data_IF_037147310218
#
_entry.id   IF_037147310218
#
_cell.length_a   1.000
_cell.length_b   1.000
_cell.length_c   1.000
_cell.angle_alpha   90.00
_cell.angle_beta   90.00
_cell.angle_gamma   90.00
#
_symmetry.space_group_name_H-M   'P 1'
#
loop_
_entity.id
_entity.type
_entity.pdbx_description
1 polymer ?
#
# COMPACT_ATOMS: atom_id res chain seq x y z
N UNK A 1 -10.55 -6.34 1.94
CA UNK A 1 -11.51 -6.78 2.67
C UNK A 1 -12.29 -5.01 3.35
N UNK A 2 -13.22 -5.48 3.30
CA UNK A 2 -14.44 -3.87 3.85
C UNK A 2 -15.37 -4.41 5.04
N UNK A 3 -15.35 -4.04 5.97
CA UNK A 3 -16.68 -4.59 6.63
C UNK A 3 -17.91 -3.78 6.67
N UNK A 4 -18.66 -4.70 6.78
CA UNK A 4 -20.33 -4.30 6.88
C UNK A 4 -20.35 -3.34 7.90
N UNK A 5 -20.58 -2.21 8.26
CA UNK A 5 -20.85 -1.51 9.09
C UNK A 5 -22.24 -0.70 9.19
N UNK A 6 -23.28 -0.40 10.30
CA UNK A 6 -24.61 0.17 10.41
C UNK A 6 -23.99 1.21 10.99
N UNK A 7 -25.02 2.72 11.06
CA UNK A 7 -24.06 3.79 11.36
C UNK A 7 -24.86 3.47 12.97
N UNK A 8 -23.70 4.08 13.80
CA UNK A 8 -23.96 3.92 15.03
C UNK A 8 -23.65 2.97 16.23
N UNK A 9 -22.84 1.60 15.31
CA UNK A 9 -22.62 0.48 15.98
C UNK A 9 -20.87 0.59 16.42
N UNK A 10 -20.62 0.23 17.33
CA UNK A 10 -19.36 0.01 18.50
C UNK A 10 -18.56 1.23 18.66
N UNK A 11 -17.93 1.17 19.31
CA UNK A 11 -16.64 2.25 19.48
C UNK A 11 -15.32 2.16 18.46
N UNK A 12 -14.82 3.02 18.38
CA UNK A 12 -13.68 2.60 16.99
C UNK A 12 -12.78 1.54 17.67
N UNK A 13 -12.28 1.36 18.87
CA UNK A 13 -11.09 0.39 19.51
C UNK A 13 -12.25 -1.05 18.85
N UNK A 14 -13.48 -0.84 18.80
CA UNK A 14 -14.30 -2.71 18.41
C UNK A 14 -14.75 -2.59 17.08
N UNK A 15 -13.98 -1.73 16.34
CA UNK A 15 -14.09 -1.73 14.82
C UNK A 15 -12.86 -2.31 14.34
N UNK A 16 -11.65 -1.59 15.37
CA UNK A 16 -10.79 -1.57 14.78
C UNK A 16 -10.16 -2.75 14.73
N UNK A 17 -10.49 -3.45 16.38
CA UNK A 17 -10.37 -5.30 16.48
C UNK A 17 -10.86 -6.41 15.05
N UNK A 18 -12.13 -5.67 15.10
CA UNK A 18 -13.17 -6.49 14.35
C UNK A 18 -12.30 -6.33 12.45
N UNK A 19 -11.62 -5.40 12.54
CA UNK A 19 -11.33 -4.92 11.14
C UNK A 19 -9.70 -6.32 10.70
N UNK A 20 -9.27 -6.13 12.25
CA UNK A 20 -8.03 -6.93 12.49
C UNK A 20 -8.42 -8.26 12.18
N UNK A 21 -9.50 -8.74 13.26
CA UNK A 21 -9.48 -9.97 13.22
C UNK A 21 -9.97 -10.63 12.12
N UNK A 22 -11.09 -9.99 11.20
CA UNK A 22 -10.96 -10.17 9.94
C UNK A 22 -9.63 -10.65 9.12
N UNK A 23 -8.45 -9.86 9.32
CA UNK A 23 -7.64 -10.20 8.91
C UNK A 23 -6.67 -11.13 9.01
N UNK A 24 -6.73 -11.55 9.90
CA UNK A 24 -5.70 -12.42 10.55
C UNK A 24 -5.83 -13.75 9.36
N UNK A 25 -7.01 -14.18 9.74
CA UNK A 25 -6.96 -15.92 8.92
C UNK A 25 -6.50 -15.81 7.78
N UNK A 26 -6.28 -14.69 6.99
CA UNK A 26 -5.67 -14.15 5.45
C UNK A 26 -3.87 -14.26 6.11
N UNK A 27 -3.85 -13.55 6.77
CA UNK A 27 -2.54 -13.13 7.24
C UNK A 27 -1.63 -15.01 7.64
N UNK A 28 -2.67 -15.60 8.65
CA UNK A 28 -2.03 -16.76 8.69
C UNK A 28 -1.82 -17.90 7.97
N UNK A 29 -2.85 -17.64 7.10
CA UNK A 29 -2.68 -18.94 5.30
C UNK A 29 -1.59 -18.10 4.60
N UNK A 30 -1.54 -17.09 4.79
CA UNK A 30 0.01 -16.65 4.07
C UNK A 30 0.67 -17.29 4.39
N UNK A 31 1.31 -17.09 5.44
CA UNK A 31 2.48 -17.84 6.44
C UNK A 31 2.24 -19.19 6.27
N UNK A 32 1.61 -19.97 6.26
CA UNK A 32 1.08 -21.88 6.10
C UNK A 32 1.51 -21.98 4.81
N UNK A 33 1.46 -20.67 3.72
CA UNK A 33 1.54 -21.21 2.42
C UNK A 33 2.76 -20.96 2.32
N UNK A 34 3.87 -20.47 2.91
CA UNK A 34 4.89 -19.91 2.68
C UNK A 34 5.36 -18.83 2.12
N UNK A 35 4.33 -17.44 2.28
CA UNK A 35 4.59 -16.30 1.47
C UNK A 35 5.85 -15.60 2.33
N UNK A 36 6.73 -15.12 0.95
CA UNK A 36 8.07 -14.48 2.16
C UNK A 36 7.65 -12.76 2.07
N UNK A 37 6.73 -12.34 1.08
CA UNK A 37 6.33 -11.00 1.85
C UNK A 37 4.78 -10.52 1.14
N UNK A 38 4.11 -10.19 2.57
CA UNK A 38 2.80 -9.75 2.24
C UNK A 38 2.50 -8.53 2.49
N UNK A 39 1.64 -7.99 1.77
CA UNK A 39 1.15 -6.32 1.75
C UNK A 39 -0.36 -6.33 2.09
N UNK A 40 -0.58 -5.62 2.88
CA UNK A 40 -2.01 -5.09 3.13
C UNK A 40 -2.67 -4.36 2.41
N UNK A 41 -3.53 -4.27 2.69
CA UNK A 41 -4.85 -3.29 1.94
C UNK A 41 -4.27 -1.46 2.63
N UNK A 42 -4.74 -0.36 2.06
CA UNK A 42 -4.61 0.84 2.42
C UNK A 42 -5.36 0.78 3.80
N UNK A 43 -4.34 1.48 4.92
CA UNK A 43 -5.04 1.76 6.33
C UNK A 43 -5.83 0.48 6.65
N UNK A 44 -5.29 -1.21 6.05
CA UNK A 44 -6.03 -2.09 6.39
C UNK A 44 -6.89 -2.24 8.37
N UNK A 45 -6.61 -1.50 9.09
CA UNK A 45 -7.25 -1.73 10.19
C UNK A 45 -8.32 -0.91 10.92
N UNK A 46 -9.03 -0.34 9.80
CA UNK A 46 -9.51 0.38 9.79
C UNK A 46 -10.67 0.34 8.76
N UNK A 47 -11.87 0.58 8.77
CA UNK A 47 -12.81 1.01 7.34
C UNK A 47 -12.09 2.24 6.85
N UNK A 48 -12.45 2.37 5.37
CA UNK A 48 -12.46 3.50 4.90
C UNK A 48 -12.88 4.79 5.17
N UNK A 49 -12.77 5.72 6.22
CA UNK A 49 -13.03 6.55 7.20
C UNK A 49 -13.58 7.72 6.21
N UNK A 50 -12.69 8.42 4.76
CA UNK A 50 -12.33 9.43 4.50
C UNK A 50 -13.57 9.96 3.41
N UNK A 51 -14.97 9.46 3.28
CA UNK A 51 -15.71 10.09 1.97
C UNK A 51 -16.50 10.71 3.60
N UNK A 52 -16.07 10.82 4.81
CA UNK A 52 -16.87 11.62 5.78
C UNK A 52 -15.96 12.69 6.44
N UNK A 53 -16.06 13.72 7.08
CA UNK A 53 -15.04 14.72 8.31
C UNK A 53 -14.99 14.37 9.20
N UNK A 54 -15.63 13.10 10.10
CA UNK A 54 -15.62 13.23 11.49
C UNK A 54 -15.09 12.91 12.09
N UNK A 55 -14.45 14.00 13.33
CA UNK A 55 -13.09 13.90 13.97
C UNK A 55 -12.83 12.38 14.90
N UNK A 56 -14.59 11.93 15.07
CA UNK A 56 -14.23 10.27 16.12
C UNK A 56 -13.07 9.69 15.14
N UNK A 57 -12.86 9.53 14.31
CA UNK A 57 -12.21 8.95 13.28
C UNK A 57 -10.50 8.80 13.73
N UNK A 58 -10.06 10.32 14.18
CA UNK A 58 -8.36 10.58 14.78
C UNK A 58 -8.13 9.61 16.27
N UNK A 59 -9.46 8.98 16.93
CA UNK A 59 -9.24 8.32 17.98
C UNK A 59 -8.54 6.64 17.03
N UNK A 60 -8.76 6.27 15.99
CA UNK A 60 -8.10 5.16 15.40
C UNK A 60 -6.63 5.52 14.83
N UNK A 61 -6.01 6.92 15.29
CA UNK A 61 -4.83 6.68 14.52
C UNK A 61 -3.75 6.14 15.98
N UNK A 62 -3.12 5.24 15.66
CA UNK A 62 -1.98 5.14 16.52
C UNK A 62 -0.37 5.26 16.19
N UNK A 63 0.79 5.29 16.89
CA UNK A 63 1.61 5.46 17.27
C UNK A 63 2.52 4.75 15.74
N UNK A 64 3.59 4.97 15.20
CA UNK A 64 4.28 3.64 14.61
C UNK A 64 6.07 3.52 14.39
N UNK A 65 6.29 2.60 15.33
CA UNK A 65 5.96 1.92 15.45
C UNK A 65 4.92 1.47 16.89
N UNK A 66 3.86 0.63 17.33
CA UNK A 66 2.81 0.60 18.03
C UNK A 66 1.75 -0.63 17.98
N UNK A 67 0.82 -0.46 18.79
CA UNK A 67 0.22 -1.44 18.97
C UNK A 67 -0.45 -2.92 17.67
N UNK A 68 -0.67 -1.83 16.79
CA UNK A 68 -0.92 -2.74 15.59
C UNK A 68 0.45 -3.64 14.72
N UNK A 69 1.28 -2.64 15.02
CA UNK A 69 2.72 -2.82 14.70
C UNK A 69 3.78 -4.00 15.35
N UNK A 70 3.55 -3.69 16.67
CA UNK A 70 3.75 -4.85 17.68
C UNK A 70 2.79 -6.19 16.93
N UNK A 71 1.76 -6.41 16.81
CA UNK A 71 1.14 -7.35 16.64
C UNK A 71 1.91 -8.42 15.43
N UNK A 72 2.24 -7.79 14.51
CA UNK A 72 2.47 -7.36 13.06
C UNK A 72 3.86 -8.01 13.43
N UNK A 73 4.40 -7.93 14.21
CA UNK A 73 6.16 -8.21 14.52
C UNK A 73 5.90 -9.54 14.87
N UNK A 74 5.30 -10.06 15.47
CA UNK A 74 5.33 -11.12 16.34
C UNK A 74 4.45 -12.39 15.37
N UNK A 75 3.67 -11.57 14.23
CA UNK A 75 3.47 -12.89 13.31
C UNK A 75 4.70 -12.70 12.10
N UNK A 76 4.97 -11.67 11.47
CA UNK A 76 6.40 -12.02 10.86
C UNK A 76 7.32 -13.03 11.28
N UNK A 77 7.82 -12.63 12.73
CA UNK A 77 8.70 -13.60 13.10
C UNK A 77 8.15 -14.84 12.70
N UNK A 78 6.92 -15.47 13.73
CA UNK A 78 6.22 -17.18 13.79
C UNK A 78 6.19 -17.42 12.10
N UNK A 79 5.76 -16.39 11.10
CA UNK A 79 6.01 -17.36 9.67
C UNK A 79 7.14 -16.93 8.77
N UNK A 80 8.31 -16.16 9.32
CA UNK A 80 9.34 -15.64 8.70
C UNK A 80 9.09 -15.18 7.63
N UNK A 81 7.98 -14.02 7.65
CA UNK A 81 7.38 -13.64 6.07
C UNK A 81 7.89 -11.87 6.58
N UNK A 82 7.70 -11.15 5.60
CA UNK A 82 7.98 -9.77 5.51
C UNK A 82 6.44 -8.91 5.80
N UNK A 83 6.06 -8.22 6.17
CA UNK A 83 4.75 -8.12 6.56
C UNK A 83 4.67 -6.17 6.10
N UNK A 84 3.85 -5.42 5.24
CA UNK A 84 3.86 -4.34 4.95
C UNK A 84 2.57 -4.14 5.60
N UNK A 85 2.24 -2.98 6.51
CA UNK A 85 1.20 -2.54 7.59
C UNK A 85 0.95 -1.17 6.90
N UNK A 86 -0.07 -1.06 6.32
CA UNK A 86 -0.28 0.02 5.97
C UNK A 86 -1.61 0.85 7.17
N UNK A 87 -1.27 1.77 8.06
CA UNK A 87 -2.16 1.76 9.49
C UNK A 87 -2.36 3.66 9.11
N UNK A 88 -3.14 4.38 10.00
CA UNK A 88 -3.11 5.48 10.33
C UNK A 88 -2.16 6.09 11.07
N UNK A 89 -1.08 6.79 11.25
CA UNK A 89 -0.09 7.09 12.20
C UNK A 89 -0.52 8.41 12.94
N UNK A 90 -0.29 8.30 14.10
CA UNK A 90 -0.50 9.38 14.98
C UNK A 90 0.80 9.74 15.35
N UNK A 91 2.25 10.36 15.03
CA UNK A 91 3.30 11.15 14.89
C UNK A 91 3.03 11.91 16.02
N UNK A 92 1.98 12.59 16.76
CA UNK A 92 2.04 13.70 17.32
C UNK A 92 0.77 14.43 17.77
N UNK A 93 -0.18 14.78 18.57
CA UNK A 93 -1.66 15.46 18.79
C UNK A 93 -1.30 16.87 17.56
N UNK A 94 -2.15 15.91 16.68
CA UNK A 94 -2.44 16.96 15.51
C UNK A 94 -1.77 16.57 14.34
N UNK A 95 -1.08 15.83 14.71
CA UNK A 95 0.13 15.51 13.37
C UNK A 95 -0.36 14.09 13.05
N UNK A 96 -1.05 13.64 11.95
CA UNK A 96 -1.69 12.37 11.37
C UNK A 96 -0.90 12.11 10.08
N UNK A 97 -0.97 10.80 9.49
CA UNK A 97 -0.15 10.08 8.07
C UNK A 97 -0.71 8.94 7.88
N UNK A 98 -1.14 8.93 6.69
CA UNK A 98 -1.13 7.65 6.29
C UNK A 98 0.06 6.83 5.91
N UNK A 99 0.35 5.86 6.78
CA UNK A 99 1.29 5.37 6.43
C UNK A 99 1.59 3.64 6.71
N UNK A 100 2.85 3.49 5.68
CA UNK A 100 2.75 2.10 5.91
C UNK A 100 4.13 2.14 6.58
N UNK A 101 4.36 1.06 7.48
CA UNK A 101 5.33 0.31 8.26
C UNK A 101 5.44 -0.67 7.55
N UNK A 102 7.10 -1.28 7.63
CA UNK A 102 7.49 -2.22 7.07
C UNK A 102 8.10 -3.19 7.85
N UNK A 103 7.98 -4.31 7.99
CA UNK A 103 8.60 -5.18 9.24
C UNK A 103 8.98 -6.22 8.81
N UNK A 104 10.62 -6.98 8.91
CA UNK A 104 11.19 -7.83 8.34
C UNK A 104 10.54 -9.30 8.52
N UNK A 105 10.70 -10.57 8.23
CA UNK A 105 10.66 -11.77 8.49
C UNK A 105 11.06 -12.15 9.80
N UNK A 106 11.87 -11.50 10.44
CA UNK A 106 12.83 -11.96 11.98
C UNK A 106 11.69 -11.73 12.72
N UNK A 107 10.65 -10.14 12.21
CA UNK A 107 10.22 -9.26 13.36
C UNK A 107 10.65 -8.02 13.64
N UNK A 108 11.94 -7.85 13.05
CA UNK A 108 12.21 -6.78 13.53
C UNK A 108 11.67 -5.21 12.25
N UNK A 109 11.21 -4.32 12.79
CA UNK A 109 10.78 -3.19 12.69
C UNK A 109 11.61 -2.25 11.36
N UNK A 110 11.31 -2.63 10.44
CA UNK A 110 12.82 -1.66 9.19
C UNK A 110 12.57 -0.27 9.37
N UNK A 111 11.30 0.49 9.11
CA UNK A 111 11.12 1.88 9.09
C UNK A 111 9.51 1.75 8.90
N UNK A 112 9.36 3.27 7.77
CA UNK A 112 7.76 3.16 7.41
C UNK A 112 8.05 4.12 5.99
N UNK A 113 7.30 4.44 5.42
CA UNK A 113 6.71 5.06 4.12
C UNK A 113 5.77 6.23 4.44
N UNK A 114 5.39 7.45 4.39
CA UNK A 114 4.51 7.91 4.46
C UNK A 114 3.70 8.35 2.94
N UNK A 115 2.10 8.61 2.74
CA UNK A 115 1.77 8.76 1.71
C UNK A 115 2.16 10.17 1.42
N UNK A 116 2.86 10.86 0.47
CA UNK A 116 3.34 11.43 -0.29
C UNK A 116 2.47 12.44 -0.66
N UNK A 117 1.30 11.84 -1.49
CA UNK A 117 0.23 12.87 -2.40
C UNK A 117 -1.17 12.39 -1.89
N UNK A 118 -1.72 13.58 -0.88
CA UNK A 118 -3.23 13.41 -0.51
C UNK A 118 -4.13 13.80 -1.24
N UNK A 119 -5.22 12.82 -1.66
CA UNK A 119 -6.10 13.52 -2.33
C UNK A 119 -7.20 14.43 -1.57
N UNK A 120 -8.29 15.11 -2.28
CA UNK A 120 -9.26 15.90 -1.94
C UNK A 120 -9.89 16.65 -3.12
N UNK A 121 -10.69 15.27 -3.18
CA UNK A 121 -12.16 15.15 -3.79
C UNK A 121 -13.14 14.70 -3.50
N UNK A 122 -14.43 14.84 -3.91
CA UNK A 122 -15.79 14.21 -3.28
C UNK A 122 -15.31 12.56 -2.91
N UNK A 123 -15.90 12.17 -1.79
CA UNK A 123 -15.84 10.98 -1.69
C UNK A 123 -14.20 10.54 -0.60
N UNK A 124 -13.36 11.26 -1.28
CA UNK A 124 -12.28 11.22 -0.80
C UNK A 124 -11.33 12.84 0.17
N UNK A 125 -11.82 12.38 1.03
CA UNK A 125 -11.57 14.29 1.85
C UNK A 125 -10.41 13.61 2.99
N UNK A 126 -9.37 13.26 2.49
CA UNK A 126 -8.21 12.66 2.90
C UNK A 126 -7.11 14.24 3.48
N UNK A 127 -7.15 14.73 3.22
CA UNK A 127 -6.31 15.95 3.73
C UNK A 127 -7.30 16.33 4.89
N UNK A 128 -8.27 15.93 5.19
CA UNK A 128 -9.22 16.36 6.85
C UNK A 128 -8.38 15.44 7.38
N UNK A 129 -7.81 14.32 7.40
CA UNK A 129 -7.06 13.12 8.09
C UNK A 129 -5.67 13.65 8.06
N UNK A 130 -4.86 13.59 7.06
CA UNK A 130 -3.60 12.93 6.43
C UNK A 130 -3.09 14.33 6.11
N UNK A 131 -1.74 14.42 6.57
CA UNK A 131 -1.11 15.48 6.27
C UNK A 131 0.18 14.72 5.34
N UNK A 132 0.91 15.05 4.37
CA UNK A 132 1.91 15.03 3.16
C UNK A 132 2.84 14.27 4.12
N UNK A 133 2.97 13.07 3.39
CA UNK A 133 4.52 12.69 3.98
C UNK A 133 5.80 13.18 3.80
N UNK A 134 6.73 13.05 4.44
CA UNK A 134 7.63 13.92 4.84
C UNK A 134 9.10 12.94 4.80
N UNK A 135 8.98 12.07 4.41
CA UNK A 135 9.88 10.38 4.37
C UNK A 135 10.55 10.39 3.10
N UNK A 136 10.10 11.34 2.14
CA UNK A 136 10.81 11.25 1.06
C UNK A 136 10.20 9.59 0.57
N UNK A 137 10.94 9.10 -0.38
CA UNK A 137 10.79 7.37 -0.91
C UNK A 137 11.42 6.65 -0.48
N UNK A 138 11.33 5.73 0.66
CA UNK A 138 12.64 5.03 1.54
C UNK A 138 12.27 3.75 0.64
N UNK A 139 13.51 2.78 0.59
CA UNK A 139 13.64 1.51 -0.19
C UNK A 139 13.97 1.13 1.04
N UNK A 140 13.53 -0.14 1.53
CA UNK A 140 14.06 -1.13 3.00
C UNK A 140 14.54 -2.33 2.32
N UNK A 141 15.99 -2.62 2.91
CA UNK A 141 16.11 -3.92 2.71
C UNK A 141 16.15 -4.97 3.54
N UNK A 142 15.20 -5.93 3.16
CA UNK A 142 14.51 -6.72 3.95
C UNK A 142 15.10 -8.19 3.26
N UNK A 143 14.46 -9.33 4.25
CA UNK A 143 14.98 -10.25 4.03
C UNK A 143 15.52 -11.19 2.85
N UNK A 144 14.13 -10.80 2.17
CA UNK A 144 13.89 -11.32 0.61
C UNK A 144 14.50 -10.81 -0.67
N UNK A 145 14.23 -9.27 -0.55
CA UNK A 145 14.18 -8.25 -1.75
C UNK A 145 14.39 -6.90 -1.35
N UNK A 146 14.52 -5.88 -2.07
CA UNK A 146 14.58 -4.51 -1.68
C UNK A 146 13.35 -3.52 -1.59
N UNK A 147 12.08 -3.40 -1.00
CA UNK A 147 10.71 -2.96 -1.30
C UNK A 147 10.83 -1.25 -1.05
N UNK A 148 9.81 -0.82 -2.02
CA UNK A 148 9.56 0.39 -2.19
C UNK A 148 7.96 0.16 -1.41
N UNK A 149 6.96 1.07 -1.14
CA UNK A 149 5.81 1.29 -0.53
C UNK A 149 5.65 2.94 -1.27
N UNK A 150 4.57 2.60 -1.99
CA UNK A 150 3.58 3.47 -2.68
C UNK A 150 2.39 3.67 -2.80
N UNK A 151 1.82 4.37 -2.07
CA UNK A 151 -0.08 4.39 -1.32
C UNK A 151 -0.99 4.84 -2.20
N UNK A 152 -1.33 4.21 -2.78
CA UNK A 152 -3.30 4.56 -3.23
C UNK A 152 -2.67 5.96 -4.85
N UNK A 153 -2.93 6.90 -4.27
CA UNK A 153 -3.16 8.30 -5.08
C UNK A 153 -1.82 8.43 -4.95
N UNK A 154 -0.94 7.92 -4.56
CA UNK A 154 0.50 8.12 -5.51
C UNK A 154 0.92 8.07 -6.90
N UNK A 155 0.28 6.54 -7.12
CA UNK A 155 0.20 6.34 -8.09
C UNK A 155 0.16 6.88 -9.38
N UNK A 156 -0.61 7.87 -9.48
CA UNK A 156 -0.68 9.05 -10.14
C UNK A 156 0.30 10.26 -10.58
N UNK A 157 1.49 9.92 -9.68
CA UNK A 157 2.82 10.75 -9.87
C UNK A 157 3.62 9.62 -10.03
N UNK A 158 4.29 9.91 -11.54
CA UNK A 158 5.52 9.11 -12.23
C UNK A 158 6.73 9.31 -11.28
N UNK A 159 7.27 10.64 -10.93
CA UNK A 159 7.92 11.28 -10.45
C UNK A 159 8.55 10.51 -9.07
N UNK A 160 7.69 9.88 -8.07
CA UNK A 160 7.90 9.24 -7.05
C UNK A 160 8.35 7.91 -6.95
N UNK A 161 7.39 7.13 -8.17
CA UNK A 161 7.89 5.82 -8.88
C UNK A 161 8.90 5.60 -9.51
N UNK A 162 9.72 6.70 -10.27
CA UNK A 162 10.99 6.51 -10.73
C UNK A 162 12.04 7.03 -9.38
N UNK A 163 11.42 7.15 -8.45
CA UNK A 163 12.78 7.62 -6.92
C UNK A 163 12.60 6.56 -6.54
N UNK A 164 11.91 5.73 -6.25
CA UNK A 164 11.99 4.78 -5.40
C UNK A 164 12.93 3.17 -6.40
N UNK A 165 12.49 3.67 -8.04
CA UNK A 165 13.77 2.69 -8.66
C UNK A 165 15.03 3.32 -8.39
N UNK A 166 15.26 4.40 -8.29
CA UNK A 166 16.80 5.30 -8.41
C UNK A 166 17.12 4.85 -6.93
N UNK A 167 16.36 4.47 -5.89
CA UNK A 167 16.70 4.01 -4.56
C UNK A 167 16.83 2.57 -4.12
N UNK A 168 16.71 1.73 -5.59
CA UNK A 168 16.72 0.13 -5.72
C UNK A 168 15.96 -0.54 -5.21
N UNK A 169 15.08 0.23 -5.82
CA UNK A 169 13.55 -0.89 -5.59
C UNK A 169 13.49 -1.72 -6.67
N UNK A 170 13.41 -3.10 -5.76
CA UNK A 170 12.97 -4.69 -6.69
C UNK A 170 11.33 -5.01 -6.84
N UNK A 171 11.03 -4.84 -5.61
CA UNK A 171 9.27 -4.66 -5.63
C UNK A 171 8.62 -3.35 -5.05
N UNK A 172 7.78 -3.08 -5.32
CA UNK A 172 7.11 -1.52 -4.98
C UNK A 172 5.63 -2.18 -5.18
N UNK A 173 5.26 -2.26 -3.65
CA UNK A 173 3.79 -2.07 -3.55
C UNK A 173 2.69 -1.12 -3.23
N UNK A 174 1.75 -1.27 -3.87
CA UNK A 174 0.76 0.27 -3.87
C UNK A 174 -0.19 -0.42 -3.31
N UNK A 175 -0.60 -0.61 -1.86
CA UNK A 175 -1.72 -0.56 -0.99
C UNK A 175 -2.84 0.57 -1.25
N UNK A 176 -3.94 0.41 -1.57
CA UNK A 176 -4.99 0.99 -1.90
C UNK A 176 -6.81 0.97 -1.24
N UNK A 177 -7.26 1.78 -1.76
CA UNK A 177 -8.68 1.77 -1.34
C UNK A 177 -9.28 2.81 -2.28
N UNK A 178 -9.71 2.20 -3.29
CA UNK A 178 -10.09 2.68 -4.53
C UNK A 178 -11.48 2.22 -4.52
N UNK A 179 -12.29 2.87 -5.17
CA UNK A 179 -13.69 2.44 -5.88
C UNK A 179 -14.09 2.54 -7.31
N UNK A 180 -15.06 1.80 -7.96
CA UNK A 180 -15.05 1.58 -9.13
C UNK A 180 -15.65 3.25 -9.84
N UNK A 181 -15.85 3.65 -10.60
CA UNK A 181 -16.38 4.57 -11.68
C UNK A 181 -15.16 5.41 -11.75
N UNK A 182 -14.57 6.38 -11.07
CA UNK A 182 -13.76 7.81 -11.29
C UNK A 182 -12.30 7.33 -11.58
N UNK A 183 -11.70 6.46 -11.34
CA UNK A 183 -10.26 6.04 -11.91
C UNK A 183 -10.10 4.79 -12.32
N UNK A 184 -10.65 3.95 -11.79
CA UNK A 184 -10.84 2.82 -12.38
C UNK A 184 -10.46 1.70 -13.74
N UNK A 185 -10.04 2.57 -14.85
CA UNK A 185 -9.55 2.42 -15.79
C UNK A 185 -7.86 2.95 -15.63
N UNK A 186 -7.62 3.99 -14.71
CA UNK A 186 -6.36 3.92 -14.30
C UNK A 186 -5.70 2.94 -13.82
N UNK A 187 -6.44 2.16 -12.86
CA UNK A 187 -6.01 0.65 -11.91
C UNK A 187 -4.94 0.00 -13.28
N UNK A 188 -5.16 -0.62 -14.03
CA UNK A 188 -4.45 -1.34 -15.45
C UNK A 188 -3.49 -0.21 -15.90
N UNK A 189 -3.55 0.93 -16.20
CA UNK A 189 -2.49 1.55 -16.81
C UNK A 189 -1.46 2.35 -16.14
N UNK A 190 -1.79 3.05 -15.25
CA UNK A 190 -0.77 3.62 -14.40
C UNK A 190 0.59 2.73 -13.73
N UNK A 191 0.04 1.54 -13.16
CA UNK A 191 0.96 0.43 -12.01
C UNK A 191 1.89 -0.20 -13.19
N UNK A 192 1.41 -0.99 -14.35
CA UNK A 192 2.28 -1.57 -15.10
C UNK A 192 3.02 -0.69 -15.86
N UNK A 193 2.90 0.79 -16.41
CA UNK A 193 3.63 1.94 -16.48
C UNK A 193 4.84 2.04 -15.93
N UNK A 194 4.62 2.15 -14.77
CA UNK A 194 5.47 2.52 -13.72
C UNK A 194 6.55 1.21 -13.71
N UNK A 195 6.20 -0.15 -13.74
CA UNK A 195 6.92 -1.45 -13.41
C UNK A 195 7.89 -1.36 -14.88
N UNK A 196 6.87 -0.83 -15.95
CA UNK A 196 7.98 -1.13 -17.38
C UNK A 196 8.92 0.36 -17.27
N UNK A 197 8.69 1.28 -17.00
CA UNK A 197 9.56 2.35 -16.92
C UNK A 197 10.55 1.94 -16.07
N UNK A 198 10.84 1.35 -14.58
CA UNK A 198 11.35 1.42 -13.99
C UNK A 198 12.37 0.01 -13.91
N UNK A 199 11.69 -1.07 -14.45
CA UNK A 199 11.99 -2.56 -14.39
C UNK A 199 12.25 -3.22 -13.26
N UNK A 200 10.83 -3.45 -12.56
CA UNK A 200 10.84 -3.81 -11.22
C UNK A 200 9.67 -4.31 -11.31
N UNK A 201 9.07 -5.46 -10.34
CA UNK A 201 8.08 -5.44 -9.97
C UNK A 201 6.86 -4.95 -9.22
N UNK A 202 5.73 -4.88 -9.20
CA UNK A 202 4.84 -4.09 -8.90
C UNK A 202 3.78 -5.40 -7.65
N UNK A 203 3.63 -4.94 -6.42
CA UNK A 203 1.85 -5.43 -6.26
C UNK A 203 0.96 -4.37 -5.84
N UNK A 204 0.09 -4.75 -6.37
CA UNK A 204 -1.01 -3.73 -6.58
C UNK A 204 -2.19 -4.14 -5.57
N UNK A 205 -2.63 -3.73 -4.32
CA UNK A 205 -3.35 -4.19 -3.84
C UNK A 205 -4.56 -3.39 -3.54
N UNK A 206 -6.18 -3.64 -3.59
CA UNK A 206 -7.00 -2.84 -3.38
C UNK A 206 -8.03 -3.23 -2.88
N UNK A 207 -8.61 -2.59 -1.86
CA UNK A 207 -9.83 -3.05 -1.04
C UNK A 207 -10.92 -3.68 -1.84
N UNK A 208 -12.04 -4.28 -1.60
CA UNK A 208 -13.37 -4.91 -2.21
C UNK A 208 -14.58 -4.67 -1.12
N UNK A 209 -15.16 -4.72 -1.68
CA UNK A 209 -16.87 -4.79 -1.31
C UNK A 209 -17.18 -3.32 -0.55
N UNK A 210 -18.33 -2.99 -0.10
CA UNK A 210 -19.27 -1.98 0.43
C UNK A 210 -18.69 -1.69 1.63
N UNK A 211 -18.59 -0.66 2.16
CA UNK A 211 -18.58 0.04 3.20
C UNK A 211 -19.64 0.70 3.96
N UNK A 212 -20.94 0.55 4.54
CA UNK A 212 -22.01 1.25 5.30
C UNK A 212 -21.64 1.97 6.51
N UNK A 213 -21.63 3.18 6.62
CA UNK A 213 -22.82 4.17 5.95
C UNK A 213 -22.51 5.23 5.02
N UNK A 214 -21.18 5.33 4.69
CA UNK A 214 -20.65 5.93 4.02
C UNK A 214 -20.99 6.41 2.41
N UNK A 215 -21.94 5.14 1.75
CA UNK A 215 -22.01 4.93 0.65
C UNK A 215 -21.42 5.91 -0.65
N UNK A 216 -19.97 5.39 -0.44
CA UNK A 216 -18.92 5.94 -1.39
C UNK A 216 -18.88 5.10 -2.63
N UNK A 217 -19.04 3.89 -3.12
CA UNK A 217 -19.42 2.86 -3.78
C UNK A 217 -19.06 1.77 -3.48
N UNK A 218 -18.76 0.89 -4.40
CA UNK A 218 -17.83 -0.35 -4.35
C UNK A 218 -16.29 -0.16 -4.67
N UNK A 219 -15.31 -0.60 -3.65
CA UNK A 219 -13.94 -1.02 -3.64
C UNK A 219 -14.30 -2.51 -5.01
N UNK A 220 -13.25 -2.34 -5.78
CA UNK A 220 -13.38 -2.76 -7.07
C UNK A 220 -12.52 -4.27 -7.26
N UNK A 221 -11.40 -4.15 -5.84
CA UNK A 221 -10.69 -5.42 -5.48
C UNK A 221 -10.19 -5.59 -6.72
N UNK A 222 -9.98 -6.36 -7.27
CA UNK A 222 -8.77 -7.17 -8.66
C UNK A 222 -7.31 -6.16 -8.13
N UNK A 223 -7.01 -7.13 -7.26
CA UNK A 223 -5.43 -6.61 -7.01
C UNK A 223 -4.89 -7.64 -7.57
N UNK A 224 -3.65 -7.21 -7.94
CA UNK A 224 -2.66 -7.69 -9.27
C UNK A 224 -1.29 -7.80 -8.79
N UNK A 225 -0.43 -8.82 -9.67
CA UNK A 225 1.18 -8.57 -9.84
C UNK A 225 1.79 -8.30 -10.93
N UNK A 226 2.68 -7.41 -11.17
CA UNK A 226 3.04 -6.88 -12.67
C UNK A 226 4.67 -6.98 -12.38
N UNK A 227 4.86 -7.56 -13.55
CA UNK A 227 6.41 -7.66 -14.06
C UNK A 227 7.26 -6.71 -14.36
N UNK A 228 8.58 -6.48 -14.27
CA UNK A 228 9.53 -6.14 -14.82
C UNK A 228 9.14 -5.33 -16.42
N UNK A 229 8.38 -6.08 -17.18
CA UNK A 229 8.21 -5.46 -18.44
C UNK A 229 6.66 -4.90 -18.68
N UNK A 230 6.12 -4.98 -17.32
CA UNK A 230 4.57 -4.12 -17.20
C UNK A 230 3.41 -5.48 -17.55
N UNK A 231 3.27 -6.43 -17.43
CA UNK A 231 2.48 -7.58 -18.10
C UNK A 231 2.02 -7.84 -16.79
N UNK A 232 0.54 -7.49 -16.61
CA UNK A 232 -0.14 -8.26 -15.11
C UNK A 232 0.07 -9.87 -15.19
N UNK A 233 0.30 -10.29 -14.51
CA UNK A 233 0.57 -12.30 -14.30
C UNK A 233 -0.20 -12.68 -13.13
N UNK A 234 -0.96 -11.94 -12.75
CA UNK A 234 -1.69 -12.79 -11.50
C UNK A 234 -2.78 -11.76 -11.05
N UNK A 235 -3.81 -12.06 -11.31
CA UNK A 235 -4.86 -10.98 -10.26
C UNK A 235 -5.71 -11.49 -9.78
N UNK A 236 -6.09 -10.48 -8.64
CA UNK A 236 -7.46 -11.46 -7.58
C UNK A 236 -8.77 -10.98 -8.41
N UNK A 237 -10.18 -11.17 -7.66
CA UNK A 237 -11.34 -11.58 -8.21
C UNK A 237 -11.74 -9.50 -8.04
N UNK A 238 -12.79 -9.57 -8.49
CA UNK A 238 -13.16 -8.24 -8.13
C UNK A 238 -14.58 -8.15 -6.77
N UNK A 239 -15.08 -9.05 -6.22
CA UNK A 239 -15.77 -8.84 -5.98
C UNK A 239 -15.76 -10.01 -4.32
N UNK A 240 -14.81 -10.62 -3.88
CA UNK A 240 -14.17 -11.26 -2.94
C UNK A 240 -13.04 -11.06 -2.44
N UNK A 241 -13.27 -11.18 -0.63
CA UNK A 241 -12.12 -10.54 0.16
C UNK A 241 -11.21 -12.24 -0.20
N UNK A 242 -9.75 -12.35 -0.66
CA UNK A 242 -9.08 -13.14 -1.34
C UNK A 242 -7.80 -13.46 -0.57
N UNK A 243 -6.91 -14.08 -0.83
CA UNK A 243 -5.36 -14.21 -0.98
C UNK A 243 -5.04 -14.19 -2.00
N UNK A 244 -3.89 -13.15 -2.57
CA UNK A 244 -3.12 -13.43 -4.08
C UNK A 244 -1.77 -13.76 -3.79
N UNK A 245 -1.33 -14.91 -4.31
CA UNK A 245 0.06 -15.35 -3.76
C UNK A 245 0.63 -15.32 -5.61
N UNK A 246 1.54 -15.20 -5.65
CA UNK A 246 2.24 -15.82 -7.00
C UNK A 246 3.66 -15.18 -6.58
N UNK A 247 4.54 -16.33 -7.55
CA UNK A 247 6.10 -16.15 -7.55
C UNK A 247 6.58 -15.27 -8.08
N UNK A 248 7.84 -14.50 -7.49
CA UNK A 248 8.78 -13.41 -8.14
C UNK A 248 9.74 -14.60 -8.84
N UNK A 249 10.55 -14.35 -9.85
CA UNK A 249 11.86 -14.32 -10.50
C UNK A 249 12.45 -13.11 -10.25
N UNK A 250 13.23 -12.52 -9.36
CA UNK A 250 13.96 -11.36 -9.01
C UNK A 250 15.14 -11.51 -10.16
N UNK A 251 15.73 -11.97 -10.77
CA UNK A 251 16.60 -12.44 -11.93
C UNK A 251 16.23 -11.49 -13.29
N UNK A 252 14.74 -11.31 -13.42
CA UNK A 252 14.05 -11.06 -14.32
C UNK A 252 14.47 -9.42 -14.99
N UNK A 253 14.72 -8.94 -13.00
CA UNK A 253 15.19 -7.04 -12.89
C UNK A 253 16.10 -7.06 -14.03
N UNK A 254 17.08 -8.16 -13.46
CA UNK A 254 18.51 -7.90 -14.36
C UNK A 254 18.61 -7.48 -15.82
N UNK A 255 17.59 -8.88 -16.48
CA UNK A 255 17.55 -9.33 -17.91
C UNK A 255 16.97 -8.10 -18.35
N UNK A 256 15.56 -7.75 -17.86
CA UNK A 256 14.77 -6.37 -18.39
C UNK A 256 15.88 -5.03 -18.23
N UNK A 257 16.57 -4.68 -17.47
CA UNK A 257 17.28 -3.51 -16.85
C UNK A 257 18.78 -3.66 -18.11
N UNK A 258 19.70 -4.72 -18.20
CA UNK A 258 20.15 -5.05 -18.92
C UNK A 258 19.68 -5.05 -20.30
N UNK A 259 18.99 -5.52 -20.93
CA UNK A 259 18.19 -5.13 -22.72
C UNK A 259 17.56 -3.85 -22.70
N UNK A 260 17.18 -2.71 -21.84
CA UNK A 260 16.29 -1.70 -21.68
C UNK A 260 17.11 -0.87 -20.57
N UNK A 261 17.96 -0.19 -20.71
CA UNK A 261 18.70 0.37 -20.10
C UNK A 261 18.64 2.20 -19.61
N UNK A 262 17.25 1.94 -19.26
CA UNK A 262 16.59 3.19 -19.21
C UNK A 262 16.97 4.03 -17.92
N UNK A 263 18.10 3.42 -17.16
CA UNK A 263 18.84 4.72 -16.26
C UNK A 263 19.99 4.84 -16.52
N UNK A 264 20.67 3.96 -16.95
CA UNK A 264 21.72 4.62 -18.02
C UNK A 264 21.45 6.15 -18.81
N UNK A 265 20.48 5.69 -19.63
CA UNK A 265 19.85 6.89 -20.92
C UNK A 265 19.36 7.77 -20.22
N UNK A 266 19.11 7.91 -18.69
CA UNK A 266 18.48 9.18 -18.02
C UNK A 266 19.27 10.20 -18.34
N UNK A 267 18.33 11.88 -18.74
CA UNK A 267 18.86 12.64 -18.93
C UNK A 267 18.92 14.06 -17.59
N UNK A 268 18.64 13.71 -16.45
CA UNK A 268 18.97 14.73 -15.46
C UNK A 268 18.91 15.95 -15.37
N UNK A 269 19.76 16.20 -16.49
CA UNK A 269 20.12 17.40 -16.28
C UNK A 269 18.74 18.35 -17.36
N UNK A 270 18.15 17.35 -18.10
CA UNK A 270 16.79 18.13 -18.49
C UNK A 270 15.90 18.51 -18.18
N UNK A 271 15.25 17.90 -16.54
CA UNK A 271 14.78 17.55 -15.57
C UNK A 271 14.51 18.91 -14.66
N UNK A 272 15.02 19.73 -14.49
CA UNK A 272 14.83 20.84 -13.68
C UNK A 272 13.72 21.44 -13.49
N UNK A 273 12.58 21.46 -14.65
CA UNK A 273 10.86 21.95 -14.51
C UNK A 273 10.48 20.68 -13.34
N UNK A 274 10.68 19.52 -13.34
CA UNK A 274 10.21 18.62 -12.61
C UNK A 274 10.21 19.16 -10.68
N UNK A 275 11.13 19.82 -10.50
CA UNK A 275 11.10 20.55 -9.32
C UNK A 275 11.14 21.82 -8.65
N UNK A 276 10.63 22.25 -9.74
CA UNK A 276 10.27 23.76 -9.35
C UNK A 276 8.67 24.46 -9.45
N UNK A 277 8.29 24.94 -8.48
CA UNK A 277 6.87 25.20 -8.33
C UNK A 277 6.30 26.36 -9.02
#
# INVERSE_FOLDING_TARGET
MSLPMTEGEGTIKEIMDAMYDKHIPYIEEAGRQGVQILCLQEIFNTPYFCPGQDRKWYESAESVPGPTTEKMQVLAKKYNMVIIVPIYEKEQPGVLYNTAAVIDADGTYLGKYRKNHIPHTTGFWEKFFFKPGNLGYPVFQTKYAKIGVYICYDRHFPDGARVLGLNGAEIVYNPSATVAGLSEYLWKLEQPAHAAANGYFMGCINRVGEEKPWNLGKFYGQSYFVDPRGQIFSQASRDDDELLVAEFDLDLIEEVRSTWQFYRDRRPETYGKLTEL
#
